data_IF_876124390486
#
_entry.id   IF_876124390486
#
_cell.length_a   1.000
_cell.length_b   1.000
_cell.length_c   1.000
_cell.angle_alpha   90.00
_cell.angle_beta   90.00
_cell.angle_gamma   90.00
#
_symmetry.space_group_name_H-M   'P 1'
#
loop_
_entity.id
_entity.type
_entity.pdbx_description
1 polymer ?
#
# COMPACT_ATOMS: atom_id res chain seq x y z
N UNK A 1 -11.55 -11.69 -8.99
CA UNK A 1 -11.05 -10.82 -8.41
C UNK A 1 -11.67 -9.97 -7.53
N UNK A 2 -10.96 -9.05 -6.84
CA UNK A 2 -11.65 -8.22 -5.57
C UNK A 2 -12.37 -7.29 -6.43
N UNK A 3 -13.87 -6.94 -5.57
CA UNK A 3 -14.53 -5.44 -5.79
C UNK A 3 -13.62 -4.21 -5.59
N UNK A 4 -14.03 -3.00 -5.71
CA UNK A 4 -13.03 -1.62 -6.49
C UNK A 4 -13.22 -1.71 -4.48
N UNK A 5 -13.82 -1.50 -3.61
CA UNK A 5 -13.66 -1.04 -2.41
C UNK A 5 -12.37 -2.08 -1.59
N UNK A 6 -12.58 -3.63 -1.84
CA UNK A 6 -11.29 -3.82 -1.32
C UNK A 6 -9.93 -3.87 -2.17
N UNK A 7 -9.74 -3.68 -3.46
CA UNK A 7 -9.18 -3.22 -4.13
C UNK A 7 -8.16 -1.84 -3.71
N UNK A 8 -9.08 -0.68 -3.46
CA UNK A 8 -8.19 0.27 -2.68
C UNK A 8 -8.03 0.24 -1.23
N UNK A 9 -8.81 -0.38 -0.32
CA UNK A 9 -8.59 -0.93 0.76
C UNK A 9 -7.11 -1.57 0.67
N UNK A 10 -6.45 -2.28 0.05
CA UNK A 10 -5.51 -3.44 0.09
C UNK A 10 -4.13 -2.63 -0.44
N UNK A 11 -4.16 -1.31 -1.75
CA UNK A 11 -3.58 -0.66 -1.76
C UNK A 11 -3.21 0.26 -0.53
N UNK A 12 -3.89 1.16 0.12
CA UNK A 12 -3.87 1.51 1.12
C UNK A 12 -2.57 0.57 1.81
N UNK A 13 -3.40 -0.45 2.57
CA UNK A 13 -2.29 -1.33 3.30
C UNK A 13 -1.19 -1.45 3.11
N UNK A 14 -0.79 -1.88 1.48
CA UNK A 14 0.60 -1.89 1.30
C UNK A 14 1.26 -0.44 1.59
N UNK A 15 0.63 0.34 0.68
CA UNK A 15 1.24 1.83 1.20
C UNK A 15 1.75 2.08 2.83
N UNK A 16 0.48 1.69 3.43
CA UNK A 16 1.38 1.91 4.84
C UNK A 16 2.05 0.92 5.54
N UNK A 17 1.81 -0.28 5.36
CA UNK A 17 2.56 -1.55 5.78
C UNK A 17 3.89 -1.29 5.54
N UNK A 18 4.15 -1.35 4.00
CA UNK A 18 5.08 -1.20 3.70
C UNK A 18 6.35 -0.36 4.05
N UNK A 19 6.18 0.98 4.42
CA UNK A 19 6.43 2.21 5.37
C UNK A 19 6.56 1.75 6.69
N UNK A 20 5.51 1.20 7.71
CA UNK A 20 5.97 1.12 8.79
C UNK A 20 7.07 -0.15 8.85
N UNK A 21 7.23 -1.23 8.14
CA UNK A 21 7.94 -2.22 8.15
C UNK A 21 9.09 -1.50 7.93
N UNK A 22 9.82 -0.68 6.96
CA UNK A 22 10.89 -0.53 6.47
C UNK A 22 11.39 0.54 7.33
N UNK A 23 10.53 1.34 8.41
CA UNK A 23 11.02 2.46 9.56
C UNK A 23 11.16 1.67 10.79
N UNK A 24 10.89 0.02 11.07
CA UNK A 24 10.86 -0.29 12.09
C UNK A 24 9.90 -0.61 12.75
N UNK A 25 8.49 0.19 12.93
CA UNK A 25 7.13 0.60 13.54
C UNK A 25 6.75 -0.44 13.33
N UNK A 26 5.52 -0.47 14.24
CA UNK A 26 4.14 -1.19 14.20
C UNK A 26 3.67 -1.18 13.13
N UNK A 27 2.83 -1.82 12.46
CA UNK A 27 1.99 -1.62 11.24
C UNK A 27 0.60 -0.81 12.11
N UNK A 28 0.27 -0.15 11.54
CA UNK A 28 -1.15 0.88 12.25
C UNK A 28 -2.08 -0.18 11.55
N UNK A 29 -3.17 -0.13 12.74
CA UNK A 29 -4.66 -1.20 12.18
C UNK A 29 -5.79 -0.55 11.64
N UNK A 30 -6.34 -0.64 10.46
CA UNK A 30 -7.28 0.18 9.88
C UNK A 30 -8.10 -1.20 9.70
N UNK A 31 -9.62 -0.84 10.47
CA UNK A 31 -10.49 -1.30 10.18
C UNK A 31 -11.15 -1.43 8.80
N UNK A 32 -11.57 -2.59 8.21
CA UNK A 32 -11.76 -3.03 6.55
C UNK A 32 -13.59 -2.43 7.12
N UNK A 33 -14.06 -1.36 7.33
CA UNK A 33 -15.16 -1.14 7.14
C UNK A 33 -16.21 0.25 6.66
N UNK A 34 -15.38 0.31 5.33
CA UNK A 34 -15.23 1.43 4.18
C UNK A 34 -16.72 0.82 3.28
N UNK A 35 -18.15 1.80 3.27
CA UNK A 35 -18.90 1.16 2.50
C UNK A 35 -19.05 2.36 1.32
N UNK A 36 -18.82 3.42 1.98
CA UNK A 36 -18.80 4.80 0.60
C UNK A 36 -17.38 5.22 0.12
N UNK A 37 -17.70 5.83 -0.75
CA UNK A 37 -16.44 6.80 -1.81
C UNK A 37 -16.06 7.62 -1.14
N UNK A 38 -16.89 8.48 0.19
CA UNK A 38 -16.18 9.29 1.44
C UNK A 38 -15.31 8.13 2.31
N UNK A 39 -15.81 7.17 2.52
CA UNK A 39 -14.95 6.35 3.85
C UNK A 39 -13.76 5.90 3.24
N UNK A 40 -13.50 5.38 1.44
CA UNK A 40 -12.54 4.93 0.92
C UNK A 40 -11.25 6.36 1.04
N UNK A 41 -11.98 7.67 0.11
CA UNK A 41 -11.37 8.74 -0.02
C UNK A 41 -10.69 9.48 1.77
N UNK A 42 -11.05 9.20 2.76
CA UNK A 42 -10.84 9.11 4.32
C UNK A 42 -9.80 8.35 4.50
N UNK A 43 -9.71 6.78 3.84
CA UNK A 43 -8.63 5.55 4.72
C UNK A 43 -7.62 6.13 3.31
N UNK A 44 -7.74 6.73 2.52
CA UNK A 44 -6.24 7.05 1.46
C UNK A 44 -5.50 8.71 2.33
N UNK A 45 -6.83 9.63 2.50
CA UNK A 45 -5.85 11.01 3.38
C UNK A 45 -5.62 10.47 4.59
N UNK A 46 -6.04 9.06 5.69
CA UNK A 46 -5.51 8.90 6.80
C UNK A 46 -4.03 7.87 6.46
N UNK A 47 -3.76 7.44 5.60
CA UNK A 47 -2.69 6.45 4.82
C UNK A 47 -1.46 7.28 4.54
N UNK A 48 -2.13 8.88 3.67
CA UNK A 48 -0.79 9.49 3.36
C UNK A 48 -0.42 10.50 4.67
N UNK A 49 -1.16 10.72 5.69
CA UNK A 49 -0.60 11.11 7.00
C UNK A 49 0.26 10.58 7.59
N UNK A 50 -0.73 9.56 7.69
CA UNK A 50 0.68 8.07 8.55
C UNK A 50 2.12 8.32 7.31
N UNK A 51 2.23 8.25 6.19
CA UNK A 51 3.30 8.54 5.83
C UNK A 51 3.88 9.43 5.61
N UNK A 52 3.47 10.90 5.82
CA UNK A 52 4.26 12.12 5.95
C UNK A 52 4.17 12.20 7.35
N UNK A 53 3.57 11.86 8.43
CA UNK A 53 4.83 11.80 9.67
C UNK A 53 5.92 10.69 9.97
N UNK A 54 6.10 10.29 9.08
CA UNK A 54 7.82 9.41 9.09
C UNK A 54 8.76 10.19 8.98
N UNK A 55 9.07 10.42 9.48
CA UNK A 55 10.95 11.28 9.27
C UNK A 55 11.54 10.03 8.44
N UNK A 56 12.42 10.97 7.17
CA UNK A 56 13.23 10.65 6.48
C UNK A 56 14.66 9.53 7.41
N UNK A 57 15.15 10.56 8.67
CA UNK A 57 16.01 9.94 9.38
C UNK A 57 15.70 8.28 9.76
N UNK A 58 13.99 8.02 9.97
CA UNK A 58 13.80 6.74 10.32
C UNK A 58 14.00 5.78 9.21
N UNK A 59 14.02 6.10 7.68
CA UNK A 59 14.55 5.32 6.75
C UNK A 59 15.88 4.76 6.73
N UNK A 60 16.76 5.33 7.52
CA UNK A 60 18.19 4.75 7.58
C UNK A 60 18.37 3.86 8.05
N UNK A 61 19.24 2.85 7.15
CA UNK A 61 19.75 1.40 6.96
C UNK A 61 18.07 0.91 6.95
N UNK A 62 16.85 1.33 6.42
CA UNK A 62 15.98 -0.12 6.09
C UNK A 62 16.63 -0.82 5.21
N UNK A 63 16.97 -0.93 3.49
CA UNK A 63 17.94 -1.28 2.76
C UNK A 63 18.02 -2.82 3.65
N UNK A 64 18.73 -2.59 4.29
CA UNK A 64 19.41 -3.98 4.62
C UNK A 64 18.44 -4.12 6.54
N UNK A 65 17.57 -3.86 7.24
CA UNK A 65 16.80 -4.22 7.82
C UNK A 65 16.41 -5.93 7.45
N UNK A 66 16.26 -7.25 8.56
CA UNK A 66 15.32 -7.77 8.10
C UNK A 66 14.05 -7.99 8.69
N UNK A 67 13.11 -8.06 7.50
CA UNK A 67 11.66 -8.23 7.31
C UNK A 67 11.37 -9.30 7.67
N UNK A 68 10.19 -10.12 8.45
CA UNK A 68 9.66 -11.11 8.73
C UNK A 68 8.78 -11.18 8.21
N UNK A 69 7.87 -11.69 7.01
CA UNK A 69 6.36 -11.49 6.53
C UNK A 69 5.94 -12.94 7.24
N UNK A 70 4.77 -13.01 7.90
CA UNK A 70 3.89 -14.10 8.28
C UNK A 70 4.74 -15.19 9.29
N UNK A 71 5.45 -14.31 10.47
CA UNK A 71 5.82 -14.60 11.85
C UNK A 71 5.55 -15.85 11.61
N UNK A 72 5.97 -16.83 12.00
CA UNK A 72 5.54 -18.42 12.81
C UNK A 72 4.71 -19.37 12.20
N UNK A 73 4.28 -18.50 10.81
CA UNK A 73 3.25 -19.73 9.94
C UNK A 73 4.00 -20.20 9.19
N UNK A 74 4.01 -21.43 8.30
CA UNK A 74 4.35 -22.28 6.94
C UNK A 74 4.70 -21.09 5.76
N UNK A 75 4.76 -20.24 6.03
CA UNK A 75 4.23 -19.32 4.50
C UNK A 75 5.33 -18.07 5.09
N UNK A 76 6.27 -18.12 6.33
CA UNK A 76 7.16 -16.92 6.42
C UNK A 76 8.15 -17.19 5.48
N UNK A 77 8.58 -16.04 5.54
CA UNK A 77 9.23 -15.13 4.68
C UNK A 77 10.21 -14.13 5.08
N UNK A 78 11.33 -14.20 4.89
CA UNK A 78 12.59 -13.19 5.49
C UNK A 78 13.01 -12.63 4.32
N UNK A 79 13.24 -10.92 4.32
CA UNK A 79 13.88 -10.42 3.65
C UNK A 79 14.53 -8.99 3.70
N UNK A 80 15.61 -8.67 3.15
CA UNK A 80 16.10 -7.70 3.27
C UNK A 80 15.06 -6.11 3.03
N UNK A 81 15.20 -5.25 3.67
CA UNK A 81 14.48 -4.01 3.24
C UNK A 81 14.25 -3.48 1.56
N UNK A 82 15.69 -3.41 0.95
CA UNK A 82 15.52 -2.91 -0.40
C UNK A 82 14.54 -4.29 -0.83
N UNK A 83 14.97 -5.28 -0.75
CA UNK A 83 13.65 -6.56 -1.72
C UNK A 83 12.94 -6.74 -0.99
N UNK A 84 12.02 -6.01 -0.19
CA UNK A 84 10.57 -6.04 0.66
C UNK A 84 10.08 -5.48 0.00
N UNK A 85 10.86 -3.77 -0.68
CA UNK A 85 10.06 -2.90 -1.15
C UNK A 85 10.18 -3.09 -2.58
N UNK A 86 11.05 -3.56 -3.33
CA UNK A 86 11.21 -3.87 -4.89
C UNK A 86 10.66 -5.07 -5.34
N UNK A 87 10.50 -5.72 -4.55
CA UNK A 87 10.10 -7.35 -4.88
C UNK A 87 8.77 -7.40 -4.02
N UNK A 88 8.67 -7.03 -3.39
CA UNK A 88 7.44 -7.34 -3.08
C UNK A 88 6.43 -6.41 -2.68
N UNK A 89 6.46 -4.58 -2.00
CA UNK A 89 5.63 -4.21 -1.86
C UNK A 89 5.21 -3.57 -2.62
N UNK A 90 6.11 -2.70 -3.27
CA UNK A 90 5.65 -1.72 -5.27
C UNK A 90 4.98 -2.75 -5.87
N UNK A 91 5.48 -4.25 -5.91
CA UNK A 91 4.57 -5.15 -7.21
C UNK A 91 3.32 -5.13 -6.73
N UNK A 92 2.82 -5.26 -5.04
CA UNK A 92 1.49 -5.83 -4.73
C UNK A 92 0.44 -4.02 -4.55
N UNK A 93 1.79 -3.21 -4.55
CA UNK A 93 0.76 -1.76 -4.46
C UNK A 93 0.00 -1.47 -5.78
N UNK A 94 1.14 -1.61 -6.56
CA UNK A 94 1.02 -1.33 -8.18
C UNK A 94 -0.47 -2.02 -8.94
N UNK A 95 -0.10 -3.29 -8.24
CA UNK A 95 -0.97 -4.30 -8.80
C UNK A 95 -2.67 -3.75 -8.18
N UNK A 96 -2.58 -3.57 -7.37
CA UNK A 96 -3.97 -3.02 -6.60
C UNK A 96 -4.62 -1.45 -7.31
N UNK A 97 -3.49 -0.91 -7.17
CA UNK A 97 -3.46 0.61 -7.85
C UNK A 97 -4.25 0.13 -9.14
N UNK A 98 -3.55 -0.44 -9.95
CA UNK A 98 -3.74 -0.45 -11.69
C UNK A 98 -5.63 -1.17 -11.56
N UNK A 99 -5.47 -2.30 -11.07
CA UNK A 99 -6.98 -3.19 -11.14
C UNK A 99 -7.63 -2.02 -10.86
N UNK A 100 -7.88 -1.13 -9.68
CA UNK A 100 -8.76 -0.16 -8.93
C UNK A 100 -8.89 0.65 -10.59
N UNK A 101 -7.82 1.17 -11.14
CA UNK A 101 -7.98 1.37 -12.54
C UNK A 101 -8.98 0.79 -13.52
N UNK A 102 -8.82 -0.25 -13.82
CA UNK A 102 -9.25 -1.60 -14.48
C UNK A 102 -10.92 -1.36 -14.08
N UNK A 103 -11.05 -1.63 -13.31
CA UNK A 103 -12.37 -1.46 -12.61
C UNK A 103 -13.00 -0.40 -13.27
N UNK A 104 -12.79 1.22 -13.10
CA UNK A 104 -13.58 1.56 -13.17
C UNK A 104 -13.65 2.41 -14.53
N UNK A 105 -11.93 2.38 -15.62
CA UNK A 105 -12.38 2.51 -16.73
C UNK A 105 -13.50 1.76 -17.38
N UNK A 106 -13.61 0.50 -17.67
CA UNK A 106 -14.95 -0.28 -18.26
C UNK A 106 -16.19 -0.04 -17.60
N UNK A 107 -16.37 0.59 -16.71
CA UNK A 107 -17.37 1.30 -16.19
C UNK A 107 -18.08 2.47 -16.36
N UNK A 108 -17.09 2.89 -17.31
CA UNK A 108 -17.75 3.94 -18.15
C UNK A 108 -16.99 5.79 -17.53
N UNK A 109 -16.25 5.83 -16.65
CA UNK A 109 -15.13 6.50 -16.28
C UNK A 109 -14.12 6.84 -17.16
N UNK A 110 -14.02 7.89 -17.57
CA UNK A 110 -13.28 8.32 -18.56
C UNK A 110 -11.63 8.68 -17.90
N UNK A 111 -11.30 7.94 -17.29
CA UNK A 111 -9.86 7.62 -16.65
C UNK A 111 -8.77 6.89 -17.83
N UNK A 112 -7.65 7.94 -17.77
CA UNK A 112 -6.53 7.74 -18.80
C UNK A 112 -5.46 7.25 -18.07
N UNK A 113 -4.13 7.22 -18.79
CA UNK A 113 -3.00 7.33 -18.37
C UNK A 113 -2.45 8.07 -17.87
N UNK A 114 -2.63 9.24 -17.82
CA UNK A 114 -2.50 10.80 -17.06
C UNK A 114 -2.71 10.60 -15.90
N UNK A 115 -4.46 10.22 -15.63
CA UNK A 115 -4.77 9.79 -14.10
C UNK A 115 -3.87 8.85 -13.31
N UNK A 116 -3.41 7.51 -13.86
CA UNK A 116 -2.89 6.77 -13.11
C UNK A 116 -1.33 7.26 -13.16
N UNK A 117 -0.55 8.27 -13.91
CA UNK A 117 1.12 8.57 -14.15
C UNK A 117 1.06 9.85 -13.24
N UNK A 118 0.01 10.61 -13.22
CA UNK A 118 0.15 12.09 -12.38
C UNK A 118 0.87 12.58 -12.95
N UNK A 119 1.04 13.95 -12.24
CA UNK A 119 2.12 15.21 -13.08
C UNK A 119 3.58 14.18 -12.65
N UNK A 120 4.51 14.76 -13.15
CA UNK A 120 5.64 14.80 -13.36
C UNK A 120 6.31 16.03 -13.39
#
# INVERSE_FOLDING_TARGET
MFPLIRQVQVAADFAKSVSARLVGIEVPVYEDNEQTFADLQARISKTLLFIESLAPKQFEGSGTREIVLRPGTPKEKKLLGHNYLTNYGLPQFFFHVTTAYAILRPNGLGVGKGDFMGTF
#
